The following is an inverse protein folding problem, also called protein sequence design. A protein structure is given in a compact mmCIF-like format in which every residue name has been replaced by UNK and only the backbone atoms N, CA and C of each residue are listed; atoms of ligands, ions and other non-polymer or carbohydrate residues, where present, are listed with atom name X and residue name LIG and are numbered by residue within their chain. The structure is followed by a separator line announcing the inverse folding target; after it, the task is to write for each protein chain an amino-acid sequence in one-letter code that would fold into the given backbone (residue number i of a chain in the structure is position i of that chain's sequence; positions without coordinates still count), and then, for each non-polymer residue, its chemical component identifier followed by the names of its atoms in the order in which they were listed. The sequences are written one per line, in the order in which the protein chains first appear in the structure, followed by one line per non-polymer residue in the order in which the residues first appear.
data_IF_461259125874
#
_entry.id   IF_461259125874
#
_cell.length_a   1.000
_cell.length_b   1.000
_cell.length_c   1.000
_cell.angle_alpha   90.00
_cell.angle_beta   90.00
_cell.angle_gamma   90.00
#
_symmetry.space_group_name_H-M   'P 1'
#
loop_
_entity.id
_entity.type
_entity.pdbx_description
1 polymer ?
#
# COMPACT_ATOMS: atom_id res chain seq x y z
N UNK A 1 13.49 12.44 -12.62
CA UNK A 1 12.28 11.19 -11.69
C UNK A 1 12.23 10.07 -12.43
N UNK A 2 12.79 8.40 -11.95
CA UNK A 2 12.84 7.72 -12.76
C UNK A 2 11.28 7.24 -12.69
N UNK A 3 10.43 6.90 -12.98
CA UNK A 3 8.86 6.93 -13.23
C UNK A 3 9.02 5.52 -12.68
N UNK A 4 8.33 5.24 -11.63
CA UNK A 4 8.28 3.46 -11.41
C UNK A 4 7.65 2.28 -12.71
N UNK A 5 8.19 1.43 -12.52
CA UNK A 5 7.62 0.21 -13.49
C UNK A 5 6.33 0.18 -13.32
N UNK A 6 6.01 -0.46 -14.23
CA UNK A 6 4.21 -1.14 -13.75
C UNK A 6 4.65 -2.23 -12.89
N UNK A 7 5.62 -3.04 -12.71
CA UNK A 7 5.97 -4.02 -11.69
C UNK A 7 6.12 -3.63 -10.03
N UNK A 8 6.86 -2.46 -10.16
CA UNK A 8 6.57 -2.01 -8.78
C UNK A 8 5.73 -1.36 -8.23
N UNK A 9 4.46 -1.05 -9.03
CA UNK A 9 3.69 -0.13 -8.85
C UNK A 9 2.24 -1.40 -8.44
N UNK A 10 2.52 -2.53 -9.10
CA UNK A 10 1.99 -3.65 -8.84
C UNK A 10 2.31 -4.07 -6.80
N UNK A 11 3.64 -4.29 -6.75
CA UNK A 11 4.76 -4.05 -5.74
C UNK A 11 4.22 -3.78 -4.83
N UNK A 12 3.53 -2.35 -4.32
CA UNK A 12 3.27 -1.68 -3.23
C UNK A 12 1.41 -1.54 -3.06
N UNK A 13 0.90 -1.85 -4.36
CA UNK A 13 -0.46 -2.24 -3.94
C UNK A 13 -1.01 -3.56 -3.71
N UNK A 14 0.23 -4.70 -3.75
CA UNK A 14 0.24 -5.77 -3.54
C UNK A 14 0.42 -5.73 -1.47
N UNK A 15 1.50 -4.70 -1.30
CA UNK A 15 1.51 -4.67 0.23
C UNK A 15 0.40 -3.59 1.08
N UNK A 16 -0.32 -2.74 0.30
CA UNK A 16 -1.30 -2.00 0.61
C UNK A 16 -2.82 -3.26 0.70
N UNK A 17 -2.84 -3.83 0.13
CA UNK A 17 -3.99 -5.09 -0.54
C UNK A 17 -3.91 -5.56 1.03
N UNK A 18 -2.49 -6.22 1.63
CA UNK A 18 -1.98 -6.96 2.44
C UNK A 18 -2.65 -6.41 3.86
N UNK A 19 -2.09 -5.32 3.80
CA UNK A 19 -3.00 -4.22 5.27
C UNK A 19 -4.52 -4.60 5.23
N UNK A 20 -5.16 -4.40 3.99
CA UNK A 20 -6.63 -4.47 3.98
C UNK A 20 -7.41 -5.74 4.69
N UNK A 21 -6.58 -6.31 4.55
CA UNK A 21 -7.12 -8.27 4.54
C UNK A 21 -6.36 -8.78 5.84
N UNK A 22 -5.62 -7.58 6.75
CA UNK A 22 -4.81 -7.84 8.19
C UNK A 22 -5.98 -7.41 8.89
N UNK A 23 -6.51 -5.85 8.83
CA UNK A 23 -7.18 -5.23 9.52
C UNK A 23 -8.41 -5.58 9.73
N UNK A 24 -9.29 -5.52 10.68
CA UNK A 24 -10.89 -5.77 11.01
C UNK A 24 -10.91 -4.64 10.55
N UNK A 25 -12.32 -4.36 9.66
CA UNK A 25 -13.60 -3.32 9.48
C UNK A 25 -13.39 -1.82 10.55
N UNK A 26 -13.27 -2.48 11.99
CA UNK A 26 -13.31 -1.58 12.67
C UNK A 26 -11.97 -0.81 12.81
N UNK A 27 -10.94 -1.28 12.30
CA UNK A 27 -9.77 -0.80 12.26
C UNK A 27 -9.22 -0.52 10.82
N UNK A 28 -10.15 -0.10 9.72
CA UNK A 28 -9.68 0.56 8.68
C UNK A 28 -9.52 -0.98 7.62
N UNK A 29 -9.46 -1.89 8.24
CA UNK A 29 -9.79 -2.67 6.84
C UNK A 29 -10.97 -3.32 6.36
N UNK A 30 -10.48 -4.37 5.32
CA UNK A 30 -11.65 -4.06 3.96
C UNK A 30 -11.75 -5.52 3.42
N UNK A 31 -12.93 -6.25 3.77
CA UNK A 31 -13.58 -7.67 3.71
C UNK A 31 -13.79 -7.51 2.10
N UNK A 32 -12.99 -8.17 1.33
CA UNK A 32 -12.46 -8.29 -0.18
C UNK A 32 -13.34 -9.69 -0.34
N UNK A 33 -14.33 -9.85 -1.37
CA UNK A 33 -15.72 -10.90 -1.40
C UNK A 33 -14.61 -11.41 -2.59
N UNK A 34 -14.84 -12.83 -3.13
CA UNK A 34 -14.90 -13.45 -4.51
C UNK A 34 -15.20 -13.19 -5.59
N UNK A 35 -16.62 -12.77 -5.54
CA UNK A 35 -17.11 -11.82 -6.66
C UNK A 35 -17.12 -10.35 -5.84
N UNK A 36 -16.38 -9.49 -6.51
CA UNK A 36 -15.89 -8.52 -6.21
C UNK A 36 -16.65 -7.45 -6.80
N UNK A 37 -17.64 -6.83 -6.61
CA UNK A 37 -18.31 -5.35 -6.36
C UNK A 37 -17.43 -4.35 -7.45
N UNK A 38 -18.40 -3.75 -8.52
CA UNK A 38 -18.12 -2.81 -8.84
C UNK A 38 -16.46 -2.16 -7.97
N UNK A 39 -16.73 -1.07 -7.43
CA UNK A 39 -16.08 -0.37 -6.01
C UNK A 39 -14.22 -1.33 -6.10
N UNK A 40 -14.28 -2.29 -6.42
CA UNK A 40 -13.14 -3.65 -6.47
C UNK A 40 -12.74 -3.55 -7.60
N UNK A 41 -13.20 -3.84 -8.88
CA UNK A 41 -13.21 -4.46 -10.20
C UNK A 41 -11.74 -4.42 -10.07
N UNK A 42 -11.05 -2.96 -10.57
CA UNK A 42 -9.67 -2.92 -10.74
C UNK A 42 -8.79 -3.64 -10.23
N UNK A 43 -8.97 -4.60 -8.81
CA UNK A 43 -8.18 -5.73 -8.13
C UNK A 43 -8.62 -7.17 -8.62
N UNK A 44 -8.81 -7.31 -9.67
CA UNK A 44 -8.65 -8.55 -10.02
C UNK A 44 -7.85 -9.62 -10.52
N UNK A 45 -6.92 -8.81 -10.92
CA UNK A 45 -5.95 -9.03 -11.80
C UNK A 45 -4.54 -9.10 -10.79
N UNK A 46 -4.62 -8.32 -9.75
CA UNK A 46 -3.76 -8.25 -8.69
C UNK A 46 -4.34 -9.49 -7.67
N UNK A 47 -5.67 -9.54 -7.37
CA UNK A 47 -5.65 -10.78 -6.37
C UNK A 47 -5.12 -12.23 -6.62
N UNK A 48 -5.59 -12.50 -8.45
CA UNK A 48 -5.29 -13.11 -8.93
C UNK A 48 -3.64 -13.58 -8.54
N UNK A 49 -2.57 -12.73 -9.19
CA UNK A 49 -1.41 -12.75 -8.78
C UNK A 49 -1.33 -13.16 -7.44
N UNK A 50 -1.72 -12.42 -6.38
CA UNK A 50 -1.61 -12.22 -4.86
C UNK A 50 -1.75 -13.96 -4.71
N UNK A 51 -2.65 -14.67 -5.06
CA UNK A 51 -3.50 -15.77 -4.86
C UNK A 51 -2.34 -16.87 -5.25
N UNK A 52 -2.31 -16.82 -6.64
CA UNK A 52 -0.92 -17.39 -7.51
C UNK A 52 0.36 -17.54 -6.40
N UNK A 53 1.02 -16.71 -5.94
CA UNK A 53 1.89 -16.08 -4.99
C UNK A 53 2.18 -16.75 -3.71
N UNK A 54 0.50 -17.47 -3.11
CA UNK A 54 0.21 -17.81 -2.12
C UNK A 54 0.25 -16.88 -0.97
N UNK A 55 -0.04 -15.27 -1.37
CA UNK A 55 -0.27 -14.47 -0.16
C UNK A 55 -1.52 -14.16 0.64
N UNK A 56 -2.08 -14.78 0.10
CA UNK A 56 -3.98 -14.82 -0.23
C UNK A 56 -4.38 -15.74 -0.29
N UNK A 57 -5.77 -16.50 0.06
CA UNK A 57 -6.04 -17.52 -0.57
C UNK A 57 -7.87 -17.36 -0.24
N UNK A 58 -8.60 -17.99 -0.37
CA UNK A 58 -10.13 -17.60 -0.35
C UNK A 58 -10.72 -18.72 0.69
N UNK A 59 -11.13 -18.26 2.08
CA UNK A 59 -12.31 -18.62 2.38
C UNK A 59 -13.39 -19.00 2.14
N UNK A 60 -13.74 -20.37 1.16
CA UNK A 60 -14.49 -21.00 0.99
C UNK A 60 -16.02 -20.85 1.67
N UNK A 61 -15.58 -21.07 3.05
CA UNK A 61 -17.23 -20.80 4.34
C UNK A 61 -17.58 -18.73 4.15
N UNK A 62 -16.78 -18.12 4.20
CA UNK A 62 -16.99 -16.80 4.10
C UNK A 62 -17.17 -16.03 2.80
N UNK A 63 -16.81 -16.98 1.38
CA UNK A 63 -16.60 -16.30 0.22
C UNK A 63 -15.93 -15.19 -0.14
N UNK A 64 -14.69 -14.67 0.77
CA UNK A 64 -13.83 -13.52 0.59
C UNK A 64 -12.67 -14.23 0.31
N UNK A 65 -11.08 -13.17 0.07
CA UNK A 65 -10.03 -13.45 0.50
C UNK A 65 -9.81 -13.17 1.91
N UNK A 66 -8.78 -13.84 2.06
CA UNK A 66 -7.62 -13.68 3.27
C UNK A 66 -6.51 -14.50 3.15
N UNK A 67 -6.05 -13.55 4.62
CA UNK A 67 -4.22 -13.51 4.50
C UNK A 67 -3.73 -14.75 4.47
N UNK A 68 -2.96 -15.70 3.42
CA UNK A 68 -2.35 -16.79 3.22
C UNK A 68 -1.55 -16.48 4.87
N UNK A 69 -0.36 -17.98 5.17
CA UNK A 69 0.57 -17.94 5.88
C UNK A 69 1.62 -16.81 5.02
N UNK A 70 2.10 -17.08 4.12
CA UNK A 70 3.35 -16.21 3.24
C UNK A 70 2.73 -14.93 3.33
N UNK A 71 1.38 -14.71 3.16
CA UNK A 71 0.95 -12.98 3.02
C UNK A 71 1.34 -12.48 4.75
N UNK A 72 1.26 -12.71 5.96
CA UNK A 72 1.12 -12.53 7.31
C UNK A 72 2.40 -12.80 7.23
N UNK A 73 3.88 -13.56 7.07
CA UNK A 73 5.07 -13.50 6.91
C UNK A 73 5.63 -12.15 6.26
N UNK A 74 5.10 -11.98 4.66
CA UNK A 74 5.85 -10.79 4.24
C UNK A 74 4.96 -9.13 4.94
N UNK A 75 3.85 -9.50 5.49
CA UNK A 75 3.58 -8.35 5.99
C UNK A 75 4.46 -8.23 7.56
N UNK A 76 4.54 -8.67 8.27
CA UNK A 76 5.32 -8.31 9.37
C UNK A 76 7.11 -7.77 9.36
N UNK A 77 7.15 -8.96 8.10
CA UNK A 77 8.92 -8.92 7.26
C UNK A 77 8.83 -7.13 7.04
N UNK A 78 7.59 -6.45 6.97
CA UNK A 78 7.58 -5.10 5.92
C UNK A 78 7.36 -3.77 6.93
N UNK A 79 6.34 -4.50 8.18
CA UNK A 79 6.38 -3.90 9.47
C UNK A 79 7.59 -3.45 10.19
N UNK A 80 8.18 -4.42 10.21
CA UNK A 80 9.55 -4.48 11.24
C UNK A 80 10.46 -3.60 10.48
N UNK A 81 10.38 -3.56 8.90
CA UNK A 81 11.26 -3.25 8.16
C UNK A 81 11.21 -1.34 8.50
N UNK A 82 10.26 -0.79 8.20
CA UNK A 82 9.70 0.21 8.51
C UNK A 82 9.52 0.99 9.80
N UNK A 83 9.39 0.09 10.56
CA UNK A 83 9.72 0.83 12.27
C UNK A 83 10.87 0.62 12.82
N UNK A 84 11.93 0.48 12.41
CA UNK A 84 13.60 0.19 12.15
C UNK A 84 13.86 1.85 11.37
N UNK A 85 13.22 1.98 10.79
CA UNK A 85 13.77 3.45 9.97
C UNK A 85 12.77 4.40 10.34
N UNK A 86 11.87 4.26 11.03
CA UNK A 86 10.88 5.24 11.64
C UNK A 86 11.48 5.63 12.79
N UNK A 87 12.44 4.56 13.86
CA UNK A 87 12.54 4.91 15.00
C UNK A 87 13.74 5.68 14.85
N UNK A 88 14.95 5.78 13.34
CA UNK A 88 15.82 6.33 13.51
C UNK A 88 15.54 7.62 12.85
N UNK A 89 14.26 7.96 12.44
CA UNK A 89 14.33 8.90 11.80
C UNK A 89 13.22 9.94 11.78
N UNK A 90 12.23 9.75 12.43
CA UNK A 90 10.88 10.28 12.95
C UNK A 90 11.45 11.66 13.47
N UNK A 91 12.16 11.89 13.81
CA UNK A 91 13.07 13.51 14.38
C UNK A 91 13.06 14.05 13.33
N UNK A 92 13.42 13.97 12.09
CA UNK A 92 13.93 14.68 11.09
C UNK A 92 13.60 14.99 10.07
N UNK A 93 13.86 16.30 9.61
CA UNK A 93 12.88 16.71 8.25
C UNK A 93 13.06 16.05 7.16
N UNK A 94 12.13 15.90 5.94
CA UNK A 94 11.51 15.19 4.98
C UNK A 94 13.21 15.34 4.12
N UNK A 95 13.57 16.53 3.80
CA UNK A 95 14.96 16.89 3.01
C UNK A 95 16.00 16.00 3.73
N UNK A 96 15.97 15.92 4.96
CA UNK A 96 17.16 15.47 5.53
C UNK A 96 17.05 13.52 6.00
N UNK A 97 16.06 13.08 6.03
CA UNK A 97 15.54 12.02 5.43
C UNK A 97 15.79 11.15 4.03
N UNK A 98 15.63 11.79 3.40
CA UNK A 98 15.32 11.59 1.70
C UNK A 98 17.21 11.64 1.29
N UNK A 99 18.27 12.36 1.88
CA UNK A 99 19.38 12.99 1.77
C UNK A 99 20.03 11.04 2.65
N UNK A 100 19.36 11.02 3.84
CA UNK A 100 20.39 9.77 4.71
C UNK A 100 20.07 8.77 3.88
N UNK A 101 18.79 8.61 3.35
CA UNK A 101 18.36 7.12 2.49
C UNK A 101 19.41 7.23 0.85
N UNK A 102 19.46 8.11 0.66
CA UNK A 102 20.63 8.06 -0.68
C UNK A 102 22.24 7.63 -0.12
N UNK A 103 22.13 8.39 0.96
CA UNK A 103 23.87 8.36 1.38
C UNK A 103 24.04 6.70 1.60
N UNK A 104 22.87 6.11 2.25
CA UNK A 104 22.77 4.33 2.66
C UNK A 104 22.76 3.49 1.48
N UNK A 105 22.31 4.25 0.08
CA UNK A 105 21.73 3.25 -0.53
C UNK A 105 20.30 2.46 -0.72
N UNK A 106 19.69 3.36 -0.06
CA UNK A 106 18.03 3.09 -0.07
C UNK A 106 17.00 3.66 -0.96
N UNK A 107 16.39 2.98 -1.14
CA UNK A 107 15.01 3.38 -2.02
C UNK A 107 14.62 4.32 -1.33
N UNK A 108 14.37 5.71 -1.23
CA UNK A 108 13.94 7.06 -0.88
C UNK A 108 12.20 6.93 -0.77
N UNK A 109 11.63 6.22 -2.21
CA UNK A 109 10.86 6.19 -2.38
C UNK A 109 9.40 4.85 -1.92
N UNK A 110 10.29 3.73 -1.93
CA UNK A 110 9.85 2.62 -0.40
C UNK A 110 9.63 2.87 0.29
N UNK A 111 10.68 3.69 1.58
CA UNK A 111 10.71 4.20 2.67
C UNK A 111 9.39 5.44 2.78
N UNK A 112 9.32 6.04 1.67
CA UNK A 112 8.11 7.26 1.70
C UNK A 112 6.68 6.69 1.36
N UNK A 113 6.68 5.45 0.73
CA UNK A 113 5.24 4.35 0.51
C UNK A 113 5.61 4.03 1.68
N UNK A 114 6.12 2.91 2.56
CA UNK A 114 6.15 2.01 3.75
C UNK A 114 5.41 3.02 5.13
N UNK A 115 6.23 4.22 5.23
CA UNK A 115 6.07 5.25 6.09
C UNK A 115 4.76 5.46 6.45
N UNK A 116 3.86 6.29 5.17
CA UNK A 116 2.60 6.72 5.09
C UNK A 116 1.48 5.67 5.30
N UNK A 117 1.92 4.47 4.89
CA UNK A 117 1.44 3.36 4.95
C UNK A 117 1.33 2.67 6.34
N UNK A 118 2.24 2.76 7.07
CA UNK A 118 2.50 2.35 8.06
C UNK A 118 1.57 3.24 9.65
N UNK A 119 1.57 4.49 9.21
CA UNK A 119 1.30 5.48 10.00
C UNK A 119 -0.03 5.81 9.59
N UNK A 120 -0.80 4.87 8.64
CA UNK A 120 -2.36 4.94 8.55
C UNK A 120 -2.43 6.39 7.29
N UNK A 121 -1.59 6.68 6.95
CA UNK A 121 -1.41 8.23 5.85
C UNK A 121 -2.57 7.78 4.73
N UNK A 122 -2.53 6.53 4.55
CA UNK A 122 -3.46 5.92 3.23
C UNK A 122 -4.95 5.00 3.84
N UNK A 123 -4.81 5.19 5.01
CA UNK A 123 -6.15 3.92 5.33
C UNK A 123 -7.41 5.13 4.82
N UNK A 124 -7.58 6.29 4.48
CA UNK A 124 -8.53 7.05 3.62
C UNK A 124 -8.24 7.79 2.66
N UNK A 125 -7.93 7.13 1.59
CA UNK A 125 -7.66 7.58 0.75
C UNK A 125 -8.19 8.72 -0.14
N UNK A 126 -9.80 9.00 -0.06
CA UNK A 126 -10.58 10.06 0.00
C UNK A 126 -9.99 11.32 0.45
N UNK A 127 -9.58 11.41 1.61
CA UNK A 127 -8.92 12.48 2.74
C UNK A 127 -7.49 12.54 2.32
N UNK A 128 -6.78 11.61 1.95
CA UNK A 128 -5.29 11.99 1.33
C UNK A 128 -5.50 12.22 0.26
N UNK A 129 -6.35 11.91 -0.88
CA UNK A 129 -6.39 13.21 -2.16
C UNK A 129 -6.98 14.68 -1.73
N UNK A 130 -7.94 14.78 -0.85
CA UNK A 130 -8.29 16.26 -0.57
C UNK A 130 -7.01 16.80 0.02
N UNK A 131 -6.52 16.48 1.39
CA UNK A 131 -5.23 17.44 1.43
C UNK A 131 -4.02 17.53 0.27
N UNK A 132 -3.84 16.27 -0.24
CA UNK A 132 -2.88 16.67 -1.40
C UNK A 132 -3.33 17.75 -2.40
N UNK A 133 -4.96 17.87 -2.48
CA UNK A 133 -5.40 19.20 -3.73
C UNK A 133 -5.69 18.60 -4.85
N UNK A 134 -5.90 17.18 -5.10
CA UNK A 134 -6.43 16.54 -6.32
C UNK A 134 -7.77 17.27 -6.37
N UNK A 135 -7.69 17.59 -8.03
CA UNK A 135 -9.10 18.09 -8.76
C UNK A 135 -10.27 17.41 -8.81
N UNK A 136 -10.04 16.08 -9.34
CA UNK A 136 -10.63 15.15 -9.47
C UNK A 136 -10.62 14.01 -8.26
N UNK A 137 -11.67 13.67 -7.15
CA UNK A 137 -11.69 12.68 -6.39
C UNK A 137 -11.98 11.28 -7.09
N UNK A 138 -11.43 10.24 -6.81
CA UNK A 138 -11.46 8.74 -7.12
C UNK A 138 -11.84 8.20 -5.75
N UNK A 139 -13.45 8.06 -5.76
CA UNK A 139 -13.94 7.45 -4.73
C UNK A 139 -13.90 5.99 -4.74
N UNK A 140 -13.16 5.21 -5.22
CA UNK A 140 -12.88 3.80 -5.44
C UNK A 140 -11.25 3.60 -4.67
N UNK A 141 -11.17 3.41 -3.94
CA UNK A 141 -9.38 3.33 -2.90
C UNK A 141 -8.76 2.41 -3.69
N UNK A 142 -9.58 0.71 -4.82
CA UNK A 142 -9.14 0.31 -5.03
C UNK A 142 -8.51 0.90 -6.79
N UNK A 143 -9.00 2.00 -7.30
CA UNK A 143 -8.54 2.56 -8.46
C UNK A 143 -7.62 2.96 -8.15
N UNK A 144 -7.79 4.00 -7.04
CA UNK A 144 -6.51 4.97 -6.59
C UNK A 144 -5.28 4.13 -6.52
N UNK A 145 -5.68 3.52 -5.63
CA UNK A 145 -3.85 2.98 -5.40
C UNK A 145 -3.23 2.06 -6.37
N UNK A 146 -4.25 1.58 -7.33
CA UNK A 146 -3.45 0.95 -8.70
C UNK A 146 -2.93 2.36 -9.60
N UNK A 147 -3.10 3.51 -9.73
CA UNK A 147 -3.47 4.82 -10.61
C UNK A 147 -2.04 5.36 -11.10
N UNK A 148 -1.52 5.49 -11.69
CA UNK A 148 -0.39 6.91 -12.07
C UNK A 148 0.01 7.82 -11.21
N UNK A 149 -1.46 8.09 -10.47
CA UNK A 149 -1.58 9.27 -10.01
C UNK A 149 -1.29 9.32 -8.40
N UNK A 150 -1.76 8.17 -7.71
CA UNK A 150 -1.33 8.12 -6.69
C UNK A 150 0.31 7.60 -6.63
N UNK A 151 1.27 7.45 -6.87
CA UNK A 151 2.20 7.11 -6.71
C UNK A 151 3.34 8.43 -7.60
N UNK A 152 2.44 9.45 -8.39
CA UNK A 152 3.05 10.50 -9.11
C UNK A 152 3.00 11.28 -7.90
N UNK A 153 1.83 11.74 -7.25
CA UNK A 153 1.75 12.09 -5.90
C UNK A 153 2.90 12.12 -4.99
N UNK A 154 2.96 10.89 -4.31
CA UNK A 154 3.75 10.38 -3.03
C UNK A 154 5.08 10.65 -3.90
N UNK A 155 5.67 10.62 -5.15
CA UNK A 155 6.91 10.96 -5.29
C UNK A 155 7.16 12.76 -5.52
N UNK A 156 6.14 13.13 -4.89
CA UNK A 156 6.27 14.73 -4.71
C UNK A 156 6.95 15.31 -3.67
N UNK A 157 6.62 13.80 -2.89
CA UNK A 157 7.89 14.41 -1.53
C UNK A 157 9.51 13.93 -1.61
N UNK A 158 9.93 13.74 -2.38
CA UNK A 158 11.06 13.09 -2.68
C UNK A 158 12.48 13.99 -3.43
#
# INVERSE_FOLDING_TARGET
MSRLSPAQKRHYATIYVLKMLDLKPEDGGQVIPVLLPAELASLEDLLEEMAVAGLIRIDRKKQRYVLAERGVELLGALIDEIEVIIEELDELEAEEVVEILRQRNLDPFRVRFLWGWYDGEFDDVEAYQRRRGFDEIEPWWAAFILSDAFYEDLARDL
#
